data_IF_295118366428
#
_entry.id   IF_295118366428
#
_cell.length_a   1.000
_cell.length_b   1.000
_cell.length_c   1.000
_cell.angle_alpha   90.00
_cell.angle_beta   90.00
_cell.angle_gamma   90.00
#
_symmetry.space_group_name_H-M   'P 1'
#
loop_
_entity.id
_entity.type
_entity.pdbx_description
1 polymer ?
#
# COMPACT_ATOMS: atom_id res chain seq x y z
N UNK A 1 -28.15 15.70 6.96
CA UNK A 1 -28.90 17.40 6.57
C UNK A 1 -29.71 16.67 5.67
N UNK A 2 -31.60 16.99 6.15
CA UNK A 2 -32.42 16.29 5.38
C UNK A 2 -32.90 17.53 4.14
N UNK A 3 -32.45 17.38 2.99
CA UNK A 3 -32.66 18.35 2.02
C UNK A 3 -34.26 19.00 2.32
N UNK A 4 -34.33 20.20 1.94
CA UNK A 4 -35.74 21.12 2.14
C UNK A 4 -36.39 20.19 0.93
N UNK A 5 -35.97 19.45 -0.27
CA UNK A 5 -36.90 18.93 -1.26
C UNK A 5 -37.99 17.30 -0.27
N UNK A 6 -36.81 16.81 0.57
CA UNK A 6 -37.86 15.90 1.13
C UNK A 6 -38.79 16.03 2.20
N UNK A 7 -38.90 17.69 2.46
CA UNK A 7 -40.02 18.03 3.59
C UNK A 7 -41.07 18.45 2.98
N UNK A 8 -40.56 19.06 1.53
CA UNK A 8 -42.03 19.57 0.72
C UNK A 8 -43.22 18.36 0.69
N UNK A 9 -41.82 17.31 0.02
CA UNK A 9 -42.77 15.86 -0.42
C UNK A 9 -43.73 15.61 1.00
N UNK A 10 -43.36 15.53 2.58
CA UNK A 10 -43.39 15.13 3.20
C UNK A 10 -45.14 15.68 3.74
N UNK A 11 -44.71 17.22 3.55
CA UNK A 11 -45.83 18.29 4.16
C UNK A 11 -47.22 18.43 3.38
N UNK A 12 -46.95 18.31 2.28
CA UNK A 12 -47.64 18.33 1.21
C UNK A 12 -48.25 17.19 0.26
N UNK A 13 -47.53 15.73 0.59
CA UNK A 13 -47.82 14.69 -0.72
C UNK A 13 -49.05 14.01 0.38
N UNK A 14 -49.60 13.19 -0.80
CA UNK A 14 -51.07 12.64 -1.21
C UNK A 14 -50.90 11.06 0.17
N UNK A 15 -49.98 10.57 0.94
CA UNK A 15 -49.71 9.95 1.89
C UNK A 15 -50.12 10.31 3.19
N UNK A 16 -50.14 12.31 3.54
CA UNK A 16 -50.32 12.50 4.86
C UNK A 16 -51.68 12.65 5.23
N UNK A 17 -52.68 11.98 4.85
CA UNK A 17 -53.82 11.52 5.86
C UNK A 17 -53.77 9.55 5.85
N UNK A 18 -52.63 8.91 5.33
CA UNK A 18 -52.60 7.50 5.88
C UNK A 18 -51.65 6.99 7.17
N UNK A 19 -50.72 8.04 7.07
CA UNK A 19 -50.08 8.20 8.54
C UNK A 19 -49.69 9.53 9.37
N UNK A 20 -50.19 9.37 10.72
CA UNK A 20 -50.21 10.82 11.57
C UNK A 20 -48.86 11.17 11.70
N UNK A 21 -47.91 12.21 11.06
CA UNK A 21 -46.64 12.89 11.04
C UNK A 21 -46.27 12.86 12.24
N UNK A 22 -46.27 12.42 13.47
CA UNK A 22 -45.71 12.26 14.83
C UNK A 22 -45.61 10.46 14.84
N UNK A 23 -45.74 9.40 14.35
CA UNK A 23 -46.33 8.05 14.21
C UNK A 23 -44.87 7.72 13.01
N UNK A 24 -45.58 8.36 12.12
CA UNK A 24 -44.07 8.13 11.00
C UNK A 24 -42.68 8.66 11.39
N UNK A 25 -42.28 9.85 11.92
CA UNK A 25 -40.99 10.17 12.89
C UNK A 25 -40.78 9.34 13.73
N UNK A 26 -41.41 8.88 14.45
CA UNK A 26 -41.08 7.63 15.46
C UNK A 26 -40.25 6.30 14.88
N UNK A 27 -41.75 5.95 14.06
CA UNK A 27 -40.91 5.00 13.14
C UNK A 27 -39.48 5.12 11.90
N UNK A 28 -39.31 6.14 11.61
CA UNK A 28 -37.86 6.96 11.02
C UNK A 28 -36.81 6.83 12.09
N UNK A 29 -37.26 7.33 13.69
CA UNK A 29 -36.38 7.15 14.69
C UNK A 29 -36.25 6.10 14.55
N UNK A 30 -36.88 5.06 15.01
CA UNK A 30 -36.76 3.36 15.27
C UNK A 30 -35.23 2.45 14.22
N UNK A 31 -35.80 3.07 13.02
CA UNK A 31 -34.78 2.75 11.72
C UNK A 31 -33.65 2.71 11.83
N UNK A 32 -33.66 4.24 12.07
CA UNK A 32 -32.34 4.89 12.27
C UNK A 32 -31.40 4.30 13.44
N UNK A 33 -32.09 4.45 14.37
CA UNK A 33 -31.50 4.04 15.96
C UNK A 33 -31.01 2.07 15.76
N UNK A 34 -31.79 1.57 14.70
CA UNK A 34 -31.52 0.27 14.53
C UNK A 34 -30.57 0.18 13.62
N UNK A 35 -30.72 0.78 12.27
CA UNK A 35 -29.77 0.91 11.28
C UNK A 35 -28.10 1.09 11.66
N UNK A 36 -27.90 2.30 12.33
CA UNK A 36 -27.01 3.32 13.26
C UNK A 36 -26.14 2.35 13.61
N UNK A 37 -25.95 1.55 14.33
CA UNK A 37 -25.02 0.64 14.49
C UNK A 37 -24.47 -0.36 13.44
N UNK A 38 -24.77 -0.66 12.56
CA UNK A 38 -24.64 -1.28 11.53
C UNK A 38 -23.80 -0.31 10.42
N UNK A 39 -23.87 0.91 10.69
CA UNK A 39 -23.31 1.95 9.86
C UNK A 39 -21.86 2.33 10.65
N UNK A 40 -22.17 2.76 12.07
CA UNK A 40 -21.27 2.44 12.49
C UNK A 40 -20.06 1.78 12.78
N UNK A 41 -19.88 0.42 12.44
CA UNK A 41 -19.79 -0.60 12.64
C UNK A 41 -18.40 -0.95 11.23
N UNK A 42 -19.73 -0.54 10.27
CA UNK A 42 -18.78 -0.43 8.77
C UNK A 42 -18.15 0.93 8.33
N UNK A 43 -18.58 1.74 8.66
CA UNK A 43 -17.52 3.09 9.09
C UNK A 43 -16.17 2.88 9.48
N UNK A 44 -16.35 2.62 10.93
CA UNK A 44 -14.93 1.99 11.84
C UNK A 44 -14.56 1.27 11.22
N UNK A 45 -14.61 -0.05 9.96
CA UNK A 45 -13.78 -0.69 9.51
C UNK A 45 -13.52 -0.52 8.21
N UNK A 46 -13.80 0.22 7.80
CA UNK A 46 -13.46 1.09 6.60
C UNK A 46 -12.19 2.18 7.05
N UNK A 47 -12.39 2.91 8.25
CA UNK A 47 -11.34 4.01 8.60
C UNK A 47 -10.29 3.12 8.98
N UNK A 48 -9.85 2.13 9.55
CA UNK A 48 -9.20 1.19 9.77
C UNK A 48 -8.40 0.39 8.53
N UNK A 49 -9.25 0.11 7.36
CA UNK A 49 -8.41 0.23 6.10
C UNK A 49 -8.25 0.95 5.39
N UNK A 50 -8.43 2.43 5.63
CA UNK A 50 -8.07 3.36 4.86
C UNK A 50 -6.56 3.58 5.67
N UNK A 51 -6.85 3.71 6.81
CA UNK A 51 -5.68 3.64 7.78
C UNK A 51 -4.41 2.95 7.11
N UNK A 52 -5.20 1.77 7.61
CA UNK A 52 -3.60 0.96 6.47
C UNK A 52 -3.49 1.14 5.34
N UNK A 53 -4.14 1.33 4.24
CA UNK A 53 -3.65 1.92 3.33
C UNK A 53 -2.54 3.11 2.75
N UNK A 54 -2.76 3.74 3.99
CA UNK A 54 -2.14 5.04 3.51
C UNK A 54 -0.46 4.75 3.92
N UNK A 55 0.12 3.76 4.36
CA UNK A 55 1.39 3.29 4.73
C UNK A 55 1.64 2.33 3.35
N UNK A 56 1.14 2.17 2.65
CA UNK A 56 1.26 1.40 1.15
C UNK A 56 1.55 2.34 0.23
N UNK A 57 0.55 3.21 0.27
CA UNK A 57 0.77 4.75 -0.76
C UNK A 57 2.33 5.02 -0.57
N UNK A 58 2.51 5.64 0.84
CA UNK A 58 3.68 5.92 1.25
C UNK A 58 4.82 5.72 1.29
N UNK A 59 5.34 3.70 1.38
CA UNK A 59 5.57 2.93 0.37
C UNK A 59 5.82 2.88 -0.79
N UNK A 60 5.05 3.08 -2.12
CA UNK A 60 5.09 3.19 -3.12
C UNK A 60 6.17 4.63 -3.55
N UNK A 61 5.54 5.82 -3.36
CA UNK A 61 6.11 7.05 -3.24
C UNK A 61 7.76 6.72 -3.52
N UNK A 62 7.53 6.09 -2.21
CA UNK A 62 9.34 6.03 -1.60
C UNK A 62 9.58 5.22 -2.73
N UNK A 63 9.50 3.89 -3.00
CA UNK A 63 10.04 3.55 -4.19
C UNK A 63 10.07 4.51 -5.93
N UNK A 64 9.04 4.67 -5.82
CA UNK A 64 9.18 5.81 -7.33
C UNK A 64 10.14 6.71 -7.23
N UNK A 65 10.39 7.18 -5.79
CA UNK A 65 11.67 8.21 -5.49
C UNK A 65 12.93 7.43 -5.77
N UNK A 66 12.93 6.38 -5.14
CA UNK A 66 14.54 5.41 -5.68
C UNK A 66 14.33 4.79 -6.90
N UNK A 67 13.49 4.72 -7.47
CA UNK A 67 13.40 3.90 -9.10
C UNK A 67 13.96 5.19 -9.65
N UNK A 68 13.12 6.77 -9.58
CA UNK A 68 13.89 7.84 -10.52
C UNK A 68 15.46 8.10 -10.20
N UNK A 69 15.98 7.59 -8.72
CA UNK A 69 17.27 8.43 -8.80
C UNK A 69 18.50 7.12 -9.16
N UNK A 70 17.84 5.84 -9.51
CA UNK A 70 18.50 4.65 -9.97
C UNK A 70 17.66 3.58 -11.11
N UNK A 71 17.80 4.02 -11.98
CA UNK A 71 17.58 4.02 -13.41
C UNK A 71 18.22 2.65 -14.15
N UNK A 72 19.14 2.43 -13.27
CA UNK A 72 20.28 1.13 -13.14
C UNK A 72 19.05 0.30 -13.05
N UNK A 73 18.45 0.04 -12.32
CA UNK A 73 17.50 -0.96 -11.20
C UNK A 73 15.78 -1.15 -11.69
N UNK A 74 15.75 -0.02 -12.69
CA UNK A 74 14.46 0.08 -13.28
C UNK A 74 13.97 -0.63 -14.82
N UNK A 75 15.65 -0.72 -15.07
CA UNK A 75 15.70 -1.95 -16.62
C UNK A 75 15.53 -3.34 -16.83
N UNK A 76 15.95 -3.45 -15.86
CA UNK A 76 15.86 -4.64 -15.41
C UNK A 76 14.73 -5.39 -15.10
N UNK A 77 13.89 -4.67 -13.45
CA UNK A 77 12.50 -4.83 -12.90
C UNK A 77 11.60 -4.30 -14.39
N UNK A 78 11.41 -3.58 -14.97
CA UNK A 78 10.78 -3.13 -16.55
C UNK A 78 10.74 -4.34 -17.47
N UNK A 79 11.38 -4.86 -17.73
CA UNK A 79 11.84 -6.48 -18.23
C UNK A 79 11.23 -7.34 -18.00
N UNK A 80 11.28 -7.59 -16.29
CA UNK A 80 11.01 -8.81 -16.07
C UNK A 80 9.29 -8.55 -15.89
N UNK A 81 8.82 -7.31 -15.37
CA UNK A 81 7.19 -7.45 -15.19
C UNK A 81 7.22 -7.43 -17.15
N UNK A 82 7.26 -6.78 -18.38
CA UNK A 82 6.85 -7.18 -19.18
C UNK A 82 7.37 -8.31 -20.40
N UNK A 83 8.04 -9.11 -19.64
CA UNK A 83 7.97 -10.06 -20.05
C UNK A 83 6.87 -11.18 -19.53
N UNK A 84 6.68 -11.18 -18.82
CA UNK A 84 5.47 -12.14 -17.78
C UNK A 84 4.37 -11.50 -18.42
N UNK A 85 4.04 -10.14 -17.93
CA UNK A 85 2.43 -9.38 -18.39
C UNK A 85 2.81 -9.03 -19.53
N UNK A 86 3.58 -8.77 -20.33
CA UNK A 86 3.32 -7.69 -21.59
C UNK A 86 3.04 -6.48 -20.97
N UNK A 87 2.40 -5.48 -22.64
CA UNK A 87 1.83 -4.60 -22.03
C UNK A 87 0.38 -3.92 -21.57
N UNK A 88 -0.42 -5.16 -21.88
CA UNK A 88 -1.87 -4.97 -21.64
C UNK A 88 -2.72 -5.95 -20.61
N UNK A 89 -1.98 -7.25 -20.72
CA UNK A 89 -2.64 -7.88 -19.77
C UNK A 89 -2.53 -7.41 -18.40
N UNK A 90 -3.34 -7.73 -17.86
CA UNK A 90 -3.89 -7.79 -16.13
C UNK A 90 -2.94 -8.32 -15.24
N UNK A 91 -2.82 -7.86 -14.44
CA UNK A 91 -1.77 -8.89 -13.46
C UNK A 91 -2.71 -9.37 -12.50
N UNK A 92 -2.47 -11.09 -12.22
CA UNK A 92 -2.91 -11.96 -11.51
C UNK A 92 -2.14 -12.04 -10.19
N UNK A 93 -2.74 -11.98 -9.08
CA UNK A 93 -1.71 -12.88 -8.18
C UNK A 93 -1.19 -13.61 -7.94
N UNK A 94 -1.55 -14.91 -9.10
CA UNK A 94 -0.64 -16.18 -9.50
C UNK A 94 0.64 -15.16 -10.20
N UNK A 95 0.80 -14.53 -10.81
CA UNK A 95 2.22 -13.67 -11.60
C UNK A 95 3.05 -13.56 -10.68
N UNK A 96 2.63 -12.94 -9.65
CA UNK A 96 3.76 -11.99 -9.08
C UNK A 96 4.39 -13.24 -7.94
N UNK A 97 4.29 -14.46 -8.36
CA UNK A 97 4.91 -15.49 -7.00
C UNK A 97 6.31 -15.79 -7.88
N UNK A 98 6.12 -15.71 -9.12
CA UNK A 98 7.26 -16.30 -10.17
C UNK A 98 8.19 -14.63 -10.59
N UNK A 99 7.99 -13.13 -10.22
CA UNK A 99 8.63 -11.80 -9.96
C UNK A 99 9.73 -12.28 -8.93
N UNK A 100 10.76 -12.42 -9.03
CA UNK A 100 11.61 -12.63 -7.87
C UNK A 100 12.20 -11.64 -7.69
N UNK A 101 12.53 -10.55 -8.99
CA UNK A 101 13.31 -9.14 -8.39
C UNK A 101 12.25 -7.99 -8.27
N UNK A 102 10.76 -8.10 -8.83
CA UNK A 102 9.90 -7.52 -8.14
C UNK A 102 9.80 -7.51 -6.85
N UNK A 103 9.73 -9.17 -6.37
CA UNK A 103 9.66 -8.93 -5.00
C UNK A 103 10.97 -8.30 -4.27
N UNK A 104 12.33 -8.89 -5.03
CA UNK A 104 13.68 -8.15 -4.01
C UNK A 104 13.30 -6.54 -4.22
N UNK A 105 13.00 -5.45 -4.84
CA UNK A 105 13.11 -4.48 -5.02
C UNK A 105 11.88 -3.49 -3.91
N UNK A 106 10.59 -4.86 -3.69
CA UNK A 106 9.36 -4.08 -2.99
C UNK A 106 10.06 -4.69 -1.54
N UNK A 107 10.67 -5.56 -0.76
CA UNK A 107 11.71 -5.62 0.31
C UNK A 107 12.47 -4.91 0.40
N UNK A 108 13.36 -4.37 -0.33
CA UNK A 108 14.43 -3.46 -0.52
C UNK A 108 14.02 -2.09 0.23
N UNK A 109 12.77 -1.82 -0.71
CA UNK A 109 12.00 -0.53 -0.22
C UNK A 109 11.21 -0.55 1.25
N UNK A 110 10.44 -1.45 1.58
CA UNK A 110 10.41 -1.98 2.73
C UNK A 110 11.24 -1.83 3.75
N UNK A 111 12.34 -2.42 3.80
CA UNK A 111 13.58 -2.41 4.77
C UNK A 111 13.87 -0.84 4.72
N UNK A 112 13.84 -0.24 3.80
CA UNK A 112 14.55 1.32 4.45
C UNK A 112 13.12 2.25 4.75
N UNK A 113 11.70 1.99 4.63
CA UNK A 113 10.73 2.98 4.74
C UNK A 113 10.70 2.65 6.10
N UNK A 114 10.25 0.95 6.51
CA UNK A 114 9.95 0.77 8.07
C UNK A 114 11.17 0.99 8.80
N UNK A 115 11.60 1.81 9.32
CA UNK A 115 11.99 2.74 10.65
C UNK A 115 12.47 1.23 11.76
N UNK A 116 11.52 0.47 11.38
CA UNK A 116 11.36 -0.54 12.55
C UNK A 116 12.48 -1.80 12.18
N UNK A 117 13.11 -2.26 11.03
CA UNK A 117 14.17 -2.52 10.91
C UNK A 117 15.23 -2.33 11.41
N UNK A 118 15.86 -3.40 12.48
CA UNK A 118 17.32 -2.66 12.95
C UNK A 118 18.32 -2.68 12.43
N UNK A 119 19.36 -1.40 11.73
CA UNK A 119 20.25 -1.48 11.24
C UNK A 119 21.06 -2.07 11.32
N UNK A 120 21.38 -2.83 12.55
CA UNK A 120 22.12 -3.56 12.99
C UNK A 120 22.05 -4.87 13.29
N UNK A 121 20.45 -5.24 12.83
CA UNK A 121 20.43 -6.79 12.53
C UNK A 121 20.87 -7.12 10.97
N UNK A 122 21.65 -6.47 10.59
CA UNK A 122 22.65 -7.36 9.40
C UNK A 122 24.05 -6.65 10.13
N UNK A 123 24.47 -7.14 11.12
CA UNK A 123 25.88 -7.70 10.97
C UNK A 123 26.49 -9.40 11.47
N UNK A 124 27.01 -9.63 10.07
CA UNK A 124 28.08 -10.66 10.22
C UNK A 124 27.64 -11.79 10.53
N UNK A 125 26.78 -12.64 9.56
CA UNK A 125 27.50 -14.25 9.89
C UNK A 125 28.35 -14.35 9.02
N UNK A 126 29.53 -14.48 9.44
CA UNK A 126 31.08 -15.07 9.15
C UNK A 126 31.08 -15.92 8.13
N UNK A 127 29.87 -16.90 8.39
CA UNK A 127 29.39 -18.43 7.53
C UNK A 127 29.08 -18.40 5.87
N UNK A 128 28.81 -17.12 5.69
CA UNK A 128 28.23 -17.08 4.19
C UNK A 128 28.69 -16.37 3.09
N UNK A 129 28.86 -16.55 1.95
CA UNK A 129 29.94 -15.88 0.88
C UNK A 129 29.26 -15.06 0.39
N UNK A 130 28.55 -13.83 1.08
CA UNK A 130 27.62 -13.38 0.61
C UNK A 130 28.45 -11.50 0.84
N UNK A 131 28.59 -10.25 -0.10
CA UNK A 131 29.42 -9.73 -0.64
C UNK A 131 28.87 -8.72 0.47
N UNK A 132 29.48 -7.65 1.10
CA UNK A 132 29.07 -6.94 2.24
C UNK A 132 28.00 -5.68 1.31
N UNK A 133 27.10 -5.73 2.18
CA UNK A 133 26.24 -4.79 1.69
C UNK A 133 26.19 -3.31 2.50
N UNK A 134 26.17 -2.43 2.43
CA UNK A 134 25.87 -1.06 2.91
C UNK A 134 24.17 -0.96 3.79
N UNK A 135 24.35 -1.13 4.93
CA UNK A 135 22.38 -1.24 5.51
C UNK A 135 21.41 0.32 5.04
N UNK A 136 22.18 1.34 4.56
CA UNK A 136 21.61 3.04 4.50
C UNK A 136 21.32 3.07 3.49
N UNK A 137 22.29 2.07 2.17
CA UNK A 137 21.87 2.35 1.19
C UNK A 137 20.81 1.31 0.12
N UNK A 138 19.49 1.81 -0.76
CA UNK A 138 19.04 0.95 -1.17
C UNK A 138 19.28 0.41 -2.68
N UNK A 139 19.62 -0.84 -1.94
CA UNK A 139 20.09 -2.24 -3.12
C UNK A 139 19.53 -3.29 -3.21
N UNK A 140 18.76 -3.25 -4.40
CA UNK A 140 17.47 -4.35 -4.33
C UNK A 140 18.50 -5.97 -4.43
N UNK A 141 19.71 -6.02 -5.18
CA UNK A 141 20.15 -7.14 -5.85
C UNK A 141 21.14 -7.84 -4.60
N UNK A 142 20.42 -6.99 -3.44
CA UNK A 142 20.97 -8.03 -2.53
C UNK A 142 20.43 -9.30 -1.85
N UNK A 143 18.76 -9.25 -2.38
CA UNK A 143 18.01 -10.11 -1.94
C UNK A 143 17.92 -11.07 -3.04
N UNK A 144 18.60 -10.87 -4.15
CA UNK A 144 18.74 -12.25 -5.29
C UNK A 144 20.35 -12.55 -5.43
N UNK A 145 21.16 -11.33 -4.69
CA UNK A 145 22.93 -12.54 -4.15
C UNK A 145 22.48 -13.51 -3.07
N UNK A 146 21.57 -13.92 -2.85
CA UNK A 146 21.44 -15.04 -1.85
C UNK A 146 21.56 -14.47 -0.15
N UNK A 147 21.29 -12.73 -0.31
CA UNK A 147 21.04 -12.60 1.46
C UNK A 147 19.40 -12.95 2.00
N UNK A 148 19.31 -13.72 2.89
CA UNK A 148 17.97 -13.45 3.81
C UNK A 148 18.01 -13.26 4.95
N UNK A 149 16.92 -12.52 5.37
CA UNK A 149 17.36 -12.22 7.03
C UNK A 149 16.67 -13.86 7.33
N UNK A 150 16.98 -13.76 8.93
CA UNK A 150 16.86 -14.66 10.02
C UNK A 150 15.32 -14.93 10.03
N UNK A 151 14.68 -15.96 10.22
CA UNK A 151 13.25 -16.21 10.50
C UNK A 151 13.12 -14.93 11.62
N UNK A 152 11.59 -14.39 11.24
CA UNK A 152 11.10 -13.25 11.99
C UNK A 152 11.57 -11.90 12.55
N UNK A 153 13.10 -11.74 12.02
CA UNK A 153 13.76 -10.59 11.84
C UNK A 153 13.34 -9.71 10.91
N UNK A 154 12.92 -10.13 10.13
CA UNK A 154 12.37 -9.05 9.25
C UNK A 154 10.74 -9.44 8.22
N UNK A 155 9.90 -9.00 8.85
CA UNK A 155 8.50 -8.64 8.66
C UNK A 155 7.67 -7.34 8.61
N UNK A 156 8.44 -6.94 7.14
CA UNK A 156 7.78 -5.45 6.97
C UNK A 156 6.04 -5.59 7.01
N UNK A 157 5.53 -6.78 6.83
CA UNK A 157 3.85 -6.19 6.03
C UNK A 157 3.20 -7.69 7.66
N UNK A 158 3.50 -7.84 8.32
CA UNK A 158 3.58 -9.05 9.49
C UNK A 158 3.85 -10.12 8.91
N UNK A 159 3.33 -11.02 10.09
CA UNK A 159 3.34 -12.66 9.60
C UNK A 159 2.23 -13.70 10.34
N UNK A 160 1.64 -14.80 9.69
CA UNK A 160 0.78 -15.44 10.15
C UNK A 160 -0.66 -15.02 9.35
N UNK A 161 -1.87 -15.59 10.49
CA UNK A 161 -2.74 -15.06 10.43
C UNK A 161 -3.64 -13.53 10.09
N UNK A 162 -2.63 -12.54 10.30
CA UNK A 162 -2.75 -11.17 10.39
C UNK A 162 -1.60 -10.61 9.36
N UNK A 163 -1.72 -10.94 8.46
CA UNK A 163 -0.19 -10.54 7.34
C UNK A 163 -1.13 -9.51 6.94
N UNK A 164 -0.60 -8.39 6.57
CA UNK A 164 -0.87 -7.30 5.81
C UNK A 164 -1.67 -7.61 4.83
N UNK A 165 -3.26 -7.53 4.67
CA UNK A 165 -3.99 -7.71 2.91
C UNK A 165 -3.55 -7.14 2.17
N UNK A 166 -2.73 -5.87 2.23
CA UNK A 166 -2.51 -4.98 1.05
C UNK A 166 -1.23 -5.23 0.60
N UNK A 167 -0.14 -5.96 0.69
CA UNK A 167 0.61 -6.80 -0.02
C UNK A 167 0.25 -7.16 -1.58
N UNK A 168 -0.15 -7.45 -1.82
CA UNK A 168 -0.49 -8.35 -3.08
C UNK A 168 -1.15 -6.74 -3.87
N UNK A 169 -2.08 -6.12 -3.31
CA UNK A 169 -2.34 -4.67 -4.22
C UNK A 169 -1.43 -3.94 -4.37
N UNK A 170 0.01 -3.69 -3.21
CA UNK A 170 0.94 -2.89 -3.65
C UNK A 170 1.57 -3.52 -5.07
N UNK A 171 1.96 -5.05 -5.03
CA UNK A 171 2.78 -5.53 -5.98
C UNK A 171 2.04 -5.41 -7.09
N UNK A 172 0.64 -5.37 -7.27
CA UNK A 172 -0.50 -5.07 -8.13
C UNK A 172 -0.30 -4.24 -9.04
N UNK A 173 -0.33 -2.72 -7.85
CA UNK A 173 -0.16 -1.02 -8.69
C UNK A 173 1.51 -0.82 -9.40
N UNK A 174 2.53 -1.69 -8.43
CA UNK A 174 3.68 -1.46 -8.88
C UNK A 174 3.82 -2.49 -10.03
N UNK A 175 3.71 -3.18 -10.79
CA UNK A 175 3.18 -4.16 -11.91
C UNK A 175 2.78 -3.19 -13.08
N UNK A 176 1.79 -2.32 -12.81
CA UNK A 176 0.79 -1.39 -13.41
C UNK A 176 1.30 -0.10 -13.82
N UNK A 177 2.17 0.49 -12.66
CA UNK A 177 2.68 1.79 -13.23
C UNK A 177 3.94 1.21 -13.95
N UNK A 178 4.79 0.18 -14.26
CA UNK A 178 6.07 -0.07 -14.75
C UNK A 178 5.59 -0.42 -16.46
N UNK A 179 4.11 -0.91 -16.21
CA UNK A 179 3.57 -1.64 -17.79
C UNK A 179 3.02 0.10 -18.70
N UNK A 180 2.55 0.93 -17.22
CA UNK A 180 2.25 2.05 -18.19
C UNK A 180 3.20 3.16 -18.81
N UNK A 181 4.49 3.00 -17.74
CA UNK A 181 5.25 3.99 -17.76
C UNK A 181 6.61 3.34 -18.33
N UNK A 182 7.30 3.96 -19.12
CA UNK A 182 8.08 3.18 -20.05
C UNK A 182 10.12 3.87 -19.17
N UNK A 183 9.80 4.93 -18.38
CA UNK A 183 11.00 5.68 -17.63
C UNK A 183 10.46 6.41 -16.29
N UNK A 184 10.82 6.50 -15.15
CA UNK A 184 10.59 7.39 -14.05
C UNK A 184 12.04 8.16 -14.00
N UNK A 185 11.44 9.27 -14.14
CA UNK A 185 12.26 10.54 -14.50
C UNK A 185 12.84 11.42 -12.91
N UNK A 186 13.41 11.63 -12.32
CA UNK A 186 13.70 12.51 -11.03
C UNK A 186 14.02 14.25 -11.90
N UNK A 187 13.37 14.93 -11.64
CA UNK A 187 13.78 16.31 -12.15
C UNK A 187 14.92 16.90 -11.64
N UNK A 188 16.40 17.32 -12.01
CA UNK A 188 17.36 17.62 -11.65
C UNK A 188 17.18 18.29 -10.15
N UNK A 189 16.14 18.55 -9.97
CA UNK A 189 16.17 19.81 -8.63
C UNK A 189 16.13 19.13 -7.15
N UNK A 190 16.32 17.75 -6.98
CA UNK A 190 16.59 17.02 -5.93
C UNK A 190 17.98 16.34 -5.92
N UNK A 191 18.79 16.84 -5.72
CA UNK A 191 20.83 16.42 -6.09
C UNK A 191 21.54 16.25 -4.77
N UNK A 192 20.70 16.01 -3.42
CA UNK A 192 22.07 15.91 -2.70
C UNK A 192 21.26 14.55 -1.61
N UNK A 193 22.32 13.63 -2.00
CA UNK A 193 22.50 12.08 -1.49
C UNK A 193 22.66 12.39 -0.15
N UNK A 194 23.47 13.62 0.43
CA UNK A 194 24.27 14.05 1.24
C UNK A 194 23.55 14.03 2.61
N UNK A 195 21.85 14.75 2.23
CA UNK A 195 21.43 15.64 3.20
C UNK A 195 19.95 14.96 3.19
N UNK A 196 20.11 13.50 4.21
CA UNK A 196 18.74 12.47 3.99
C UNK A 196 18.35 13.50 5.19
N UNK A 197 16.90 13.89 5.24
CA UNK A 197 16.53 14.77 6.45
C UNK A 197 16.53 12.97 7.51
N UNK A 198 17.21 12.81 7.91
CA UNK A 198 16.83 12.04 9.37
C UNK A 198 15.20 11.94 9.38
N UNK A 199 14.58 10.91 8.72
CA UNK A 199 13.31 10.30 10.27
C UNK A 199 13.06 9.93 11.31
N UNK A 200 13.38 11.62 12.06
CA UNK A 200 13.18 11.93 13.49
C UNK A 200 11.91 11.74 13.10
N UNK A 201 11.59 10.39 13.98
CA UNK A 201 10.05 10.44 15.01
C UNK A 201 9.95 11.37 16.06
#
# INVERSE_FOLDING_TARGET
>A
MFSLASLIFFRAGPIRPLLPSKEFRLNLKKMDDFMQPFIDEVCDRLVAILLAGRDAAATLCFRLFELSHNPTVDAPLRTEVLDRLGTSRKPSYSDFKEMEYLTAVLNETLRLCHAAVDPTATHSDKKRTIPYFDPLLWIPERWTAGWQPRPWHFIPLSGGPRICLGQPFAMLEMSRILQNFSEIIADGACRDRGSRPAFQV
#
